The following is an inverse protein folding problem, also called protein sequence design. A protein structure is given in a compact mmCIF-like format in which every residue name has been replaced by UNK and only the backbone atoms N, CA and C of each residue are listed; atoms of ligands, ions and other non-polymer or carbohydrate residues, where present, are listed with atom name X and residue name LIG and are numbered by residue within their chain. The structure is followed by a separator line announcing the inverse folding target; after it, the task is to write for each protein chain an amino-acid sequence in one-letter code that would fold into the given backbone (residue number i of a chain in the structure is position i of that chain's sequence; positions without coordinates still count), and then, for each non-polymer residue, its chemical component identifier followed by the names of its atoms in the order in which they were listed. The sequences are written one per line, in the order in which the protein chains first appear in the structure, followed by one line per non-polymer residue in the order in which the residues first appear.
data_IF_991229924904
#
_entry.id   IF_991229924904
#
_cell.length_a   1.000
_cell.length_b   1.000
_cell.length_c   1.000
_cell.angle_alpha   90.00
_cell.angle_beta   90.00
_cell.angle_gamma   90.00
#
_symmetry.space_group_name_H-M   'P 1'
#
loop_
_entity.id
_entity.type
_entity.pdbx_description
1 polymer ?
#
# COMPACT_ATOMS: atom_id res chain seq x y z
N UNK A 1 18.03 6.47 5.07
CA UNK A 1 17.49 6.21 4.14
C UNK A 1 17.57 7.68 3.11
N UNK A 2 18.03 7.45 1.90
CA UNK A 2 17.87 8.48 0.51
C UNK A 2 17.23 8.92 0.79
N UNK A 3 17.09 10.27 -0.31
CA UNK A 3 14.75 11.30 0.14
C UNK A 3 14.61 10.04 -1.64
N UNK A 4 15.39 9.64 -2.46
CA UNK A 4 15.19 8.54 -3.43
C UNK A 4 14.35 7.13 -2.94
N UNK A 5 14.91 6.67 -1.90
CA UNK A 5 14.58 5.49 -1.40
C UNK A 5 12.95 5.39 -0.95
N UNK A 6 13.14 7.00 0.27
CA UNK A 6 12.27 7.28 0.87
C UNK A 6 10.81 7.52 -0.30
N UNK A 7 10.80 8.46 -1.10
CA UNK A 7 10.36 8.75 -2.25
C UNK A 7 9.56 6.87 -2.81
N UNK A 8 10.28 6.34 -3.07
CA UNK A 8 9.83 4.60 -3.87
C UNK A 8 8.93 4.03 -2.59
N UNK A 9 9.65 3.96 -1.81
CA UNK A 9 8.56 3.41 -0.46
C UNK A 9 7.71 3.51 -0.33
N UNK A 10 7.43 5.19 -0.21
CA UNK A 10 6.12 5.74 -0.28
C UNK A 10 5.17 5.46 -1.39
N UNK A 11 5.63 5.24 -2.48
CA UNK A 11 5.10 5.42 -3.87
C UNK A 11 4.64 3.85 -4.06
N UNK A 12 5.35 2.68 -3.31
CA UNK A 12 4.85 1.18 -3.18
C UNK A 12 3.33 0.94 -3.45
N UNK A 13 3.20 0.02 -4.45
CA UNK A 13 1.60 -0.11 -4.35
C UNK A 13 0.85 -0.99 -3.27
N UNK A 14 -0.14 -0.72 -2.93
CA UNK A 14 -0.59 -1.30 -1.92
C UNK A 14 -1.32 -2.73 -2.56
N UNK A 15 -0.99 -3.60 -1.30
CA UNK A 15 -1.42 -5.08 -1.62
C UNK A 15 -2.68 -5.03 -1.97
N UNK A 16 -3.65 -5.97 -2.78
CA UNK A 16 -5.02 -5.92 -3.55
C UNK A 16 -6.05 -5.71 -2.58
N UNK A 17 -5.61 -6.45 -0.73
CA UNK A 17 -6.89 -6.38 -0.27
C UNK A 17 -7.05 -5.25 0.51
N UNK A 18 -5.82 -4.44 0.66
CA UNK A 18 -5.52 -2.69 1.26
C UNK A 18 -6.16 -1.85 0.35
N UNK A 19 -6.45 -2.11 -1.02
CA UNK A 19 -6.92 -1.28 -2.08
C UNK A 19 -8.44 -1.78 -1.64
N UNK A 20 -9.29 -0.46 -1.25
CA UNK A 20 -10.88 -0.29 -1.35
C UNK A 20 -11.77 -0.04 -2.37
N UNK A 21 -12.60 0.38 -3.06
CA UNK A 21 -13.49 0.74 -3.86
C UNK A 21 -14.73 1.10 -2.98
N UNK A 22 -15.43 2.22 -4.12
CA UNK A 22 -16.49 2.98 -3.57
C UNK A 22 -17.12 3.38 -4.64
N UNK A 23 -17.85 3.57 -5.03
CA UNK A 23 -19.25 4.12 -6.07
C UNK A 23 -19.33 5.88 -6.30
N UNK A 24 -19.15 6.03 -7.33
CA UNK A 24 -19.37 7.48 -7.26
C UNK A 24 -20.29 7.95 -8.39
N UNK A 25 -20.78 6.80 -9.02
CA UNK A 25 -21.64 7.00 -10.22
C UNK A 25 -22.60 5.88 -10.06
N UNK A 26 -24.15 5.75 -10.10
CA UNK A 26 -24.99 4.66 -10.45
C UNK A 26 -25.44 4.87 -11.50
N UNK A 27 -25.97 3.91 -12.42
CA UNK A 27 -26.70 3.91 -13.72
C UNK A 27 -27.87 3.03 -13.56
N UNK A 28 -29.09 3.22 -14.14
CA UNK A 28 -30.70 2.42 -13.92
C UNK A 28 -29.96 1.14 -14.47
N UNK A 29 -29.35 0.73 -14.77
CA UNK A 29 -28.85 -0.71 -15.27
C UNK A 29 -28.53 -1.65 -13.71
N UNK A 30 -28.45 -1.18 -12.71
CA UNK A 30 -27.66 -2.19 -11.76
C UNK A 30 -26.18 -1.90 -11.85
N UNK A 31 -25.69 -1.26 -12.32
CA UNK A 31 -24.17 -0.48 -12.03
C UNK A 31 -23.81 0.20 -11.76
N UNK A 32 -22.57 0.34 -10.62
CA UNK A 32 -21.61 1.33 -9.95
C UNK A 32 -20.66 1.76 -10.58
N UNK A 33 -20.11 3.52 -11.27
CA UNK A 33 -18.84 3.56 -10.99
C UNK A 33 -18.10 3.42 -10.01
N UNK A 34 -17.17 2.18 -9.80
CA UNK A 34 -16.44 2.28 -8.55
C UNK A 34 -15.31 2.78 -9.30
N UNK A 35 -14.59 3.19 -7.58
CA UNK A 35 -12.89 4.00 -7.68
C UNK A 35 -12.81 3.54 -6.77
N UNK A 36 -11.30 2.80 -6.49
CA UNK A 36 -10.06 2.64 -5.78
C UNK A 36 -9.84 3.89 -5.12
N UNK A 37 -9.53 3.24 -3.95
CA UNK A 37 -9.24 4.22 -2.74
C UNK A 37 -8.80 3.60 -1.52
N UNK A 38 -7.47 4.25 -0.94
CA UNK A 38 -7.17 3.67 0.52
C UNK A 38 -7.64 4.68 1.32
N UNK A 39 -7.63 3.53 3.00
CA UNK A 39 -8.40 4.16 4.03
C UNK A 39 -7.17 5.29 4.83
N UNK A 40 -7.18 6.29 5.58
CA UNK A 40 -6.26 7.09 6.34
C UNK A 40 -5.34 6.14 7.28
N UNK A 41 -5.89 5.10 7.69
CA UNK A 41 -5.39 3.86 8.26
C UNK A 41 -3.80 2.94 7.46
N UNK A 42 -4.44 3.02 6.31
CA UNK A 42 -3.74 2.40 5.33
C UNK A 42 -2.51 3.50 5.04
N UNK A 43 -2.58 4.51 4.82
CA UNK A 43 -1.80 5.98 5.03
C UNK A 43 -0.81 5.87 5.96
N UNK A 44 -1.31 6.01 7.03
CA UNK A 44 -0.43 5.56 8.30
C UNK A 44 -0.18 4.84 8.81
N UNK A 45 -0.25 3.73 8.29
CA UNK A 45 0.65 2.22 8.47
C UNK A 45 1.53 2.40 7.53
N UNK A 46 1.71 2.78 6.31
CA UNK A 46 2.74 3.48 5.50
C UNK A 46 3.81 4.43 6.05
N UNK A 47 3.48 5.26 6.41
CA UNK A 47 3.77 6.03 7.33
C UNK A 47 4.87 5.49 8.42
N UNK A 48 4.29 4.98 9.42
CA UNK A 48 5.18 4.21 10.63
C UNK A 48 6.27 3.18 10.28
N UNK A 49 5.76 2.03 8.81
CA UNK A 49 6.63 1.61 8.59
C UNK A 49 7.61 1.80 7.73
N UNK A 50 7.51 3.43 6.94
CA UNK A 50 8.79 3.65 6.42
C UNK A 50 9.29 4.89 6.78
N UNK A 51 8.85 5.88 7.99
CA UNK A 51 9.28 6.72 8.80
C UNK A 51 9.49 6.70 10.15
N UNK A 52 8.72 5.41 11.02
CA UNK A 52 8.32 5.40 12.21
C UNK A 52 7.53 6.44 12.49
N UNK A 53 6.62 6.03 13.53
CA UNK A 53 5.86 6.74 14.29
C UNK A 53 6.08 7.96 14.20
N UNK A 54 7.39 8.49 14.86
CA UNK A 54 8.06 9.85 15.26
C UNK A 54 8.43 10.37 13.91
N UNK A 55 8.48 9.48 12.63
CA UNK A 55 8.95 10.82 11.33
C UNK A 55 8.13 11.60 10.55
N UNK A 56 6.94 11.50 10.75
CA UNK A 56 5.80 11.83 10.28
C UNK A 56 4.87 12.81 11.40
N UNK A 57 3.91 13.85 11.01
CA UNK A 57 3.37 14.77 11.42
C UNK A 57 2.13 15.44 11.18
N UNK A 58 0.84 15.64 11.64
CA UNK A 58 0.26 15.82 10.45
C UNK A 58 -0.09 17.49 11.01
N UNK A 59 -0.53 18.36 10.54
CA UNK A 59 -1.11 19.60 11.11
C UNK A 59 -2.84 20.13 10.55
N UNK A 60 -3.60 20.08 10.48
CA UNK A 60 -5.01 20.95 10.23
C UNK A 60 -5.49 22.03 10.48
N UNK A 61 -5.89 23.09 9.51
CA UNK A 61 -6.00 24.31 9.76
C UNK A 61 -7.62 24.35 8.90
N UNK A 62 -8.48 24.90 9.67
CA UNK A 62 -9.95 25.22 8.49
C UNK A 62 -9.04 26.56 7.66
N UNK A 63 -9.86 26.36 6.38
CA UNK A 63 -9.17 27.25 5.11
C UNK A 63 -10.82 28.16 4.69
N UNK A 64 -11.53 27.73 3.88
CA UNK A 64 -12.35 28.38 3.61
C UNK A 64 -13.62 28.17 3.54
N UNK A 65 -15.15 28.31 3.58
CA UNK A 65 -16.39 28.51 3.10
C UNK A 65 -17.18 28.70 1.67
N UNK A 66 -17.56 27.53 1.37
CA UNK A 66 -17.93 27.82 0.15
C UNK A 66 -19.48 27.94 0.20
N UNK A 67 -20.07 28.66 -0.19
CA UNK A 67 -21.11 28.57 -0.88
C UNK A 67 -21.80 28.15 -1.93
N UNK A 68 -22.61 26.98 -2.83
CA UNK A 68 -22.59 26.81 -3.63
C UNK A 68 -23.64 27.51 -4.11
N UNK A 69 -24.17 27.54 -5.56
CA UNK A 69 -25.09 28.27 -6.40
C UNK A 69 -26.47 27.34 -6.23
N UNK A 70 -27.42 27.91 -5.87
CA UNK A 70 -28.72 27.08 -5.26
C UNK A 70 -29.15 26.06 -7.01
N UNK A 71 -29.73 25.12 -6.11
CA UNK A 71 -29.82 24.03 -6.82
C UNK A 71 -31.60 24.14 -7.24
N UNK A 72 -31.58 23.69 -8.81
CA UNK A 72 -33.28 24.12 -9.19
C UNK A 72 -34.48 23.42 -7.76
N UNK A 73 -34.43 22.80 -6.92
CA UNK A 73 -35.06 22.18 -6.12
C UNK A 73 -34.89 23.07 -5.45
N UNK A 74 -33.46 23.74 -4.65
CA UNK A 74 -33.36 24.89 -3.44
C UNK A 74 -34.45 26.37 -4.53
N UNK A 75 -34.16 26.50 -5.12
CA UNK A 75 -34.91 27.77 -5.88
C UNK A 75 -36.27 28.14 -5.67
N UNK A 76 -37.31 26.35 -6.21
CA UNK A 76 -38.27 26.17 -6.21
C UNK A 76 -39.05 26.18 -5.02
N UNK A 77 -38.18 25.57 -3.97
CA UNK A 77 -38.14 25.36 -2.53
C UNK A 77 -37.95 26.74 -1.82
N UNK A 78 -37.74 27.74 -2.24
CA UNK A 78 -37.09 29.13 -1.48
C UNK A 78 -36.39 28.75 -0.37
N UNK A 79 -35.40 27.89 -0.51
CA UNK A 79 -34.39 27.46 0.53
C UNK A 79 -33.09 27.83 0.32
N UNK A 80 -32.16 28.55 1.21
CA UNK A 80 -30.87 28.88 0.89
C UNK A 80 -30.30 28.03 0.63
N UNK A 81 -29.02 27.96 -0.22
CA UNK A 81 -27.68 26.59 -0.32
C UNK A 81 -26.99 26.71 0.80
N UNK A 82 -26.67 25.61 1.60
CA UNK A 82 -25.81 25.43 2.67
C UNK A 82 -24.69 25.46 2.71
N UNK A 83 -24.24 26.44 3.49
CA UNK A 83 -22.26 26.32 2.79
C UNK A 83 -21.45 25.08 3.72
N UNK A 84 -21.01 24.98 2.94
CA UNK A 84 -19.93 24.01 2.52
C UNK A 84 -18.28 24.24 3.55
N UNK A 85 -17.96 24.25 4.43
CA UNK A 85 -16.79 24.24 5.22
C UNK A 85 -15.37 23.49 4.30
N UNK A 86 -14.40 23.99 4.32
CA UNK A 86 -13.28 23.35 3.55
C UNK A 86 -12.11 23.08 4.74
N UNK A 87 -11.03 21.73 5.20
CA UNK A 87 -9.96 21.78 5.87
C UNK A 87 -9.01 21.60 5.07
N UNK A 88 -7.78 22.04 5.31
CA UNK A 88 -6.59 21.76 4.99
C UNK A 88 -5.69 20.62 6.00
N UNK A 89 -4.96 19.71 5.46
CA UNK A 89 -3.83 18.96 5.60
C UNK A 89 -2.71 19.29 5.43
N UNK A 90 -1.91 19.79 6.43
CA UNK A 90 -0.52 19.75 6.23
C UNK A 90 0.12 18.42 7.08
N UNK A 91 1.06 17.41 5.76
CA UNK A 91 1.53 16.76 5.89
C UNK A 91 2.95 16.47 6.08
N UNK A 92 3.67 16.69 7.18
CA UNK A 92 5.45 16.84 7.04
C UNK A 92 5.92 15.49 7.51
N UNK A 93 7.25 15.50 6.83
CA UNK A 93 8.03 14.29 7.09
C UNK A 93 9.12 14.77 7.35
N UNK A 94 10.12 14.19 8.70
CA UNK A 94 11.11 14.24 8.75
C UNK A 94 12.48 13.73 8.04
N UNK A 95 12.72 14.57 7.36
CA UNK A 95 14.32 14.61 6.16
C UNK A 95 15.71 14.26 7.05
N UNK A 96 16.12 12.90 7.47
CA UNK A 96 17.42 12.51 8.25
C UNK A 96 18.41 13.03 7.18
N UNK A 97 18.21 13.37 6.13
CA UNK A 97 19.79 13.63 5.51
C UNK A 97 20.20 15.64 5.82
N UNK A 98 18.88 16.15 5.66
CA UNK A 98 18.92 17.91 5.98
C UNK A 98 18.54 18.15 7.28
N UNK A 99 18.23 17.02 8.26
CA UNK A 99 17.64 17.20 9.16
C UNK A 99 16.08 18.66 9.60
N UNK A 100 15.58 17.98 8.70
CA UNK A 100 14.48 19.20 8.55
C UNK A 100 13.21 18.54 8.90
N UNK A 101 12.45 19.35 9.04
CA UNK A 101 10.84 19.18 8.38
C UNK A 101 9.69 19.85 7.20
N UNK A 102 10.01 18.80 6.03
CA UNK A 102 9.57 18.95 4.96
C UNK A 102 7.78 18.69 5.16
N UNK A 103 6.82 19.36 4.49
CA UNK A 103 5.76 20.08 4.81
C UNK A 103 5.25 20.17 3.51
N UNK A 104 4.12 19.36 3.16
CA UNK A 104 3.21 19.29 1.97
C UNK A 104 1.93 19.32 2.29
N UNK A 105 0.85 20.56 1.85
CA UNK A 105 -0.58 20.71 1.93
C UNK A 105 -1.27 20.61 1.06
N UNK A 106 -2.76 19.53 1.80
CA UNK A 106 -3.80 19.29 0.58
C UNK A 106 -5.20 19.66 0.91
N UNK A 107 -5.61 19.75 0.62
CA UNK A 107 -7.70 20.01 1.17
C UNK A 107 -8.91 19.37 0.57
N UNK A 108 -9.59 19.27 1.79
CA UNK A 108 -10.64 18.19 1.42
C UNK A 108 -12.11 19.68 2.11
N UNK A 109 -13.15 19.20 1.32
CA UNK A 109 -14.32 19.68 1.74
C UNK A 109 -14.91 18.95 2.84
N UNK A 110 -15.75 19.37 3.88
CA UNK A 110 -16.52 18.58 4.75
C UNK A 110 -17.91 17.83 4.75
N UNK A 111 -18.37 16.65 4.76
CA UNK A 111 -19.10 16.01 4.43
C UNK A 111 -20.34 15.80 4.98
N UNK A 112 -21.81 15.73 4.62
CA UNK A 112 -22.88 16.34 5.41
C UNK A 112 -22.91 15.00 6.00
N UNK A 113 -22.40 13.94 6.04
CA UNK A 113 -23.26 12.98 7.13
C UNK A 113 -22.36 12.52 8.73
N UNK A 114 -20.91 13.37 8.64
CA UNK A 114 -20.34 13.17 9.17
C UNK A 114 -19.54 14.62 9.12
N UNK A 115 -20.06 15.85 9.23
CA UNK A 115 -18.98 16.93 8.85
C UNK A 115 -17.73 16.63 9.19
N UNK A 116 -16.61 16.55 10.38
CA UNK A 116 -14.75 17.21 10.56
C UNK A 116 -14.98 15.97 10.00
N UNK A 117 -15.12 14.04 10.34
CA UNK A 117 -14.16 12.80 10.10
C UNK A 117 -14.23 13.02 8.41
N UNK A 118 -15.25 13.01 8.06
CA UNK A 118 -15.04 13.01 6.52
C UNK A 118 -13.37 13.60 5.61
N UNK A 119 -14.07 14.96 6.28
CA UNK A 119 -13.26 16.28 5.82
C UNK A 119 -11.61 15.80 5.64
N UNK A 120 -11.31 15.96 7.14
CA UNK A 120 -9.69 15.06 7.84
C UNK A 120 -9.18 13.91 6.86
N UNK A 121 -10.11 13.11 7.12
CA UNK A 121 -9.62 12.06 6.27
C UNK A 121 -9.09 12.24 5.29
N UNK A 122 -10.14 12.76 4.21
CA UNK A 122 -10.18 13.57 2.45
C UNK A 122 -8.81 14.18 2.44
N UNK A 123 -8.53 14.88 3.42
CA UNK A 123 -7.23 16.37 3.57
C UNK A 123 -5.97 14.97 3.64
N UNK A 124 -6.09 14.61 4.59
CA UNK A 124 -5.04 13.73 5.17
C UNK A 124 -4.70 12.43 4.06
N UNK A 125 -5.22 12.07 3.25
CA UNK A 125 -4.89 11.41 2.02
C UNK A 125 -4.76 11.62 0.87
N UNK A 126 -4.95 13.12 0.71
CA UNK A 126 -4.88 14.08 -0.33
C UNK A 126 -3.35 14.62 -0.21
N UNK A 127 -3.03 14.89 0.69
CA UNK A 127 -1.69 15.45 1.42
C UNK A 127 -0.83 14.31 1.18
N UNK A 128 -0.91 12.87 1.73
CA UNK A 128 0.02 11.56 1.28
C UNK A 128 0.24 11.26 -0.16
N UNK A 129 -0.68 11.55 -1.13
CA UNK A 129 -0.81 11.68 -2.39
C UNK A 129 0.35 12.48 -3.03
N UNK A 130 0.50 13.91 -2.45
CA UNK A 130 2.37 14.69 -2.75
C UNK A 130 3.39 13.91 -2.36
N UNK A 131 3.33 13.37 -1.66
CA UNK A 131 4.64 12.12 -1.38
C UNK A 131 4.32 11.06 -1.87
N UNK A 132 3.65 10.72 -2.99
CA UNK A 132 3.51 9.35 -3.19
C UNK A 132 2.54 8.56 -3.06
N UNK A 133 2.16 8.51 -1.56
CA UNK A 133 1.28 6.99 -1.25
C UNK A 133 0.03 7.08 -1.56
N UNK A 134 -0.30 5.98 -2.65
CA UNK A 134 -1.54 6.36 -3.45
C UNK A 134 -1.81 6.59 -4.85
N UNK A 135 -0.93 7.54 -5.19
CA UNK A 135 -0.69 8.22 -6.52
C UNK A 135 -1.05 7.42 -7.38
N UNK A 136 -0.26 6.03 -7.60
CA UNK A 136 -0.81 5.23 -8.87
C UNK A 136 -1.86 4.99 -8.58
N UNK A 137 -2.82 4.78 -7.73
CA UNK A 137 -4.63 4.49 -7.76
C UNK A 137 -5.02 5.54 -8.68
N UNK A 138 -4.72 6.77 -9.38
CA UNK A 138 -5.05 7.63 -10.11
C UNK A 138 -5.12 7.47 -11.61
N UNK A 139 -3.71 6.07 -11.83
CA UNK A 139 -3.90 5.59 -12.93
C UNK A 139 -4.70 4.75 -13.06
N UNK A 140 -5.23 3.40 -12.26
CA UNK A 140 -6.25 2.26 -11.96
C UNK A 140 -7.34 2.66 -12.95
N UNK A 141 -7.55 3.69 -12.80
CA UNK A 141 -8.89 4.43 -13.55
C UNK A 141 -10.47 3.92 -13.31
N UNK A 142 -11.43 4.44 -13.14
CA UNK A 142 -12.64 3.87 -12.72
C UNK A 142 -13.35 2.50 -13.49
N UNK A 143 -14.49 1.71 -12.85
CA UNK A 143 -14.57 0.66 -13.41
C UNK A 143 -16.19 0.49 -13.36
N UNK A 144 -16.85 0.28 -13.98
CA UNK A 144 -18.20 -0.46 -14.18
C UNK A 144 -18.47 -1.77 -12.97
N UNK A 145 -19.25 -1.98 -12.32
CA UNK A 145 -19.33 -3.20 -11.53
C UNK A 145 -20.72 -3.44 -11.04
N UNK A 146 -21.18 -4.50 -11.15
CA UNK A 146 -22.19 -4.94 -10.32
C UNK A 146 -22.74 -4.19 -9.02
N UNK A 147 -23.93 -3.28 -8.67
CA UNK A 147 -24.07 -3.29 -7.45
C UNK A 147 -25.27 -3.64 -6.87
N UNK A 148 -26.12 -3.55 -5.65
CA UNK A 148 -26.90 -4.09 -4.73
C UNK A 148 -28.01 -2.86 -4.94
N UNK A 149 -29.23 -3.04 -4.32
CA UNK A 149 -30.40 -2.44 -4.10
C UNK A 149 -30.35 -1.14 -3.01
N UNK A 150 -29.18 -1.45 -2.66
CA UNK A 150 -28.53 -0.06 -1.25
C UNK A 150 -26.92 0.93 -1.69
N UNK A 151 -27.25 0.59 -3.57
CA UNK A 151 -26.22 1.02 -4.04
C UNK A 151 -24.59 0.43 -3.34
N UNK A 152 -24.24 -0.41 -3.34
CA UNK A 152 -23.32 -0.99 -2.53
C UNK A 152 -22.86 -2.13 -3.60
N UNK A 153 -21.22 -2.33 -3.50
CA UNK A 153 -20.68 -2.95 -4.79
C UNK A 153 -21.02 -4.34 -4.16
N UNK A 154 -21.40 -5.62 -5.34
CA UNK A 154 -21.59 -6.38 -4.98
C UNK A 154 -20.59 -7.55 -4.73
N UNK A 155 -20.81 -9.06 -3.94
CA UNK A 155 -19.68 -9.53 -4.00
C UNK A 155 -18.74 -9.73 -5.37
N UNK A 156 -19.54 -10.38 -6.41
CA UNK A 156 -18.77 -9.83 -7.91
C UNK A 156 -18.38 -8.96 -8.16
N UNK A 157 -19.02 -7.97 -8.40
CA UNK A 157 -18.46 -6.35 -8.40
C UNK A 157 -17.17 -6.22 -7.86
N UNK A 158 -17.01 -6.76 -6.28
CA UNK A 158 -15.56 -6.81 -5.82
C UNK A 158 -14.71 -7.51 -6.41
N UNK A 159 -14.84 -8.53 -6.86
CA UNK A 159 -14.03 -9.68 -7.46
C UNK A 159 -13.79 -8.81 -8.82
N UNK A 160 -14.66 -8.48 -9.56
CA UNK A 160 -14.09 -7.79 -10.71
C UNK A 160 -13.43 -6.24 -10.81
N UNK A 161 -13.56 -5.89 -9.59
CA UNK A 161 -13.11 -4.60 -9.12
C UNK A 161 -11.34 -4.88 -8.57
N UNK A 162 -10.97 -6.17 -8.16
CA UNK A 162 -9.91 -6.63 -7.92
C UNK A 162 -9.51 -7.17 -8.85
N UNK A 163 -9.58 -7.92 -9.79
CA UNK A 163 -9.09 -8.23 -10.71
C UNK A 163 -8.68 -7.45 -11.82
N UNK A 164 -9.44 -6.11 -11.80
CA UNK A 164 -8.87 -5.09 -12.59
C UNK A 164 -7.91 -4.47 -12.11
N UNK A 165 -8.16 -4.65 -10.66
CA UNK A 165 -7.01 -3.82 -10.25
C UNK A 165 -5.46 -4.22 -10.39
N UNK A 166 -5.38 -5.86 -10.40
CA UNK A 166 -4.28 -6.40 -10.43
C UNK A 166 -4.14 -6.68 -11.71
N UNK A 167 -4.56 -6.15 -13.05
CA UNK A 167 -4.27 -6.13 -14.15
C UNK A 167 -3.81 -4.48 -14.60
N UNK A 168 -4.04 -3.59 -13.60
CA UNK A 168 -3.77 -2.90 -13.49
C UNK A 168 -2.24 -2.44 -13.16
N UNK A 169 -1.70 -3.14 -12.08
CA UNK A 169 -1.06 -3.56 -11.58
C UNK A 169 0.33 -3.95 -12.40
N UNK A 170 -0.03 -4.96 -13.59
CA UNK A 170 1.16 -5.69 -14.40
C UNK A 170 0.81 -4.76 -15.30
N UNK A 171 -0.06 -4.38 -15.95
CA UNK A 171 -0.12 -3.17 -17.46
C UNK A 171 0.97 -1.55 -16.42
N UNK A 172 0.75 -1.66 -15.53
CA UNK A 172 1.88 -0.20 -15.10
C UNK A 172 3.40 -0.51 -14.43
N UNK A 173 3.41 -2.00 -14.95
CA UNK A 173 4.77 -2.49 -14.41
C UNK A 173 4.76 -2.42 -12.72
N UNK A 174 4.04 -2.12 -12.39
CA UNK A 174 3.95 -2.07 -10.66
C UNK A 174 3.11 -3.24 -10.24
N UNK A 175 2.84 -4.75 -10.93
CA UNK A 175 2.58 -5.66 -10.26
C UNK A 175 3.79 -6.12 -9.05
N UNK A 176 3.66 -6.32 -7.84
CA UNK A 176 4.38 -6.85 -7.19
C UNK A 176 4.42 -7.92 -7.03
N UNK A 177 5.97 -8.68 -7.45
CA UNK A 177 5.91 -10.18 -7.73
C UNK A 177 5.62 -10.91 -6.75
N UNK A 178 4.14 -11.80 -6.84
CA UNK A 178 3.78 -12.19 -5.47
C UNK A 178 4.39 -12.50 -4.21
N UNK A 179 4.05 -11.68 -3.93
CA UNK A 179 4.79 -11.67 -2.20
C UNK A 179 4.99 -13.23 -2.32
N UNK A 180 5.45 -14.15 -1.78
CA UNK A 180 5.91 -15.45 -1.73
C UNK A 180 5.76 -15.80 0.06
N UNK A 181 3.90 -15.07 0.34
CA UNK A 181 3.29 -14.93 1.66
C UNK A 181 2.95 -16.17 1.79
N UNK A 182 2.85 -17.57 0.92
CA UNK A 182 2.33 -18.71 1.06
C UNK A 182 3.11 -20.01 0.91
N UNK A 183 4.47 -19.48 0.01
CA UNK A 183 5.08 -20.95 -0.17
C UNK A 183 6.28 -21.24 1.15
N UNK A 184 5.43 -22.16 1.25
CA UNK A 184 6.26 -23.23 2.82
C UNK A 184 7.53 -24.18 2.31
N UNK A 185 8.98 -23.47 2.24
CA UNK A 185 9.54 -23.84 2.09
C UNK A 185 10.34 -25.31 2.99
N UNK A 186 10.49 -26.05 2.41
CA UNK A 186 11.48 -27.22 3.72
C UNK A 186 12.81 -27.30 3.76
N UNK A 187 13.52 -27.12 4.83
CA UNK A 187 14.82 -27.10 5.03
C UNK A 187 15.26 -28.56 4.44
N UNK A 188 15.74 -28.95 3.62
CA UNK A 188 16.38 -29.91 3.26
C UNK A 188 17.88 -30.53 3.34
N UNK A 189 18.65 -28.80 3.65
CA UNK A 189 20.08 -29.43 4.16
C UNK A 189 20.69 -28.41 4.51
N UNK A 190 21.23 -28.60 5.44
CA UNK A 190 22.14 -26.74 5.73
C UNK A 190 23.68 -27.83 5.79
N UNK A 191 24.51 -26.63 5.03
CA UNK A 191 26.23 -26.81 4.77
C UNK A 191 26.71 -25.44 5.06
N UNK A 192 27.30 -26.00 6.31
CA UNK A 192 28.28 -24.49 6.45
C UNK A 192 29.37 -24.01 5.48
N UNK A 193 29.30 -22.87 5.96
CA UNK A 193 30.20 -22.01 4.94
C UNK A 193 30.71 -20.80 5.40
N UNK A 194 32.28 -20.57 5.17
CA UNK A 194 32.40 -18.86 5.55
C UNK A 194 32.72 -18.19 4.48
N UNK A 195 31.93 -17.25 5.25
CA UNK A 195 32.12 -15.69 4.05
C UNK A 195 33.53 -15.23 4.02
N UNK A 196 33.83 -14.64 3.33
CA UNK A 196 35.14 -13.85 2.37
C UNK A 196 35.56 -12.84 3.33
N UNK A 197 34.92 -12.29 4.77
CA UNK A 197 34.93 -11.65 5.47
C UNK A 197 35.18 -12.27 6.89
N UNK A 198 35.32 -13.79 7.03
CA UNK A 198 35.14 -14.64 7.88
C UNK A 198 33.73 -14.54 8.75
N UNK A 199 32.63 -14.16 8.44
CA UNK A 199 31.31 -14.32 8.65
C UNK A 199 31.14 -15.87 8.68
N UNK A 200 30.49 -16.48 10.17
CA UNK A 200 29.62 -17.47 9.44
C UNK A 200 28.55 -17.42 8.41
N UNK A 201 28.21 -18.65 7.65
CA UNK A 201 26.83 -18.28 6.22
C UNK A 201 26.64 -20.11 6.30
N UNK A 202 25.60 -20.15 5.95
CA UNK A 202 25.13 -21.64 5.43
C UNK A 202 24.63 -21.80 4.18
N UNK A 203 24.63 -22.28 3.30
CA UNK A 203 23.91 -23.41 2.04
C UNK A 203 22.84 -23.93 2.87
N UNK A 204 21.90 -23.37 2.30
CA UNK A 204 20.14 -23.77 2.51
C UNK A 204 19.59 -24.70 1.55
N UNK A 205 19.32 -25.95 1.30
CA UNK A 205 18.76 -26.25 0.08
C UNK A 205 17.36 -26.64 0.77
N UNK A 206 16.74 -25.52 -0.20
CA UNK A 206 15.33 -25.88 -0.14
C UNK A 206 13.78 -26.45 -0.84
N UNK A 207 13.06 -27.36 -0.67
CA UNK A 207 12.33 -27.73 -1.32
C UNK A 207 11.16 -26.81 -1.15
N UNK A 208 10.93 -26.47 -2.39
CA UNK A 208 9.57 -25.86 -2.72
C UNK A 208 8.26 -26.42 -3.27
N UNK A 209 6.73 -26.29 -2.82
CA UNK A 209 5.74 -27.39 -2.69
C UNK A 209 5.73 -27.76 -4.35
N UNK A 210 6.23 -27.27 -4.98
CA UNK A 210 6.18 -27.99 -6.65
C UNK A 210 6.51 -28.47 -6.77
N UNK A 211 7.18 -29.37 -5.84
CA UNK A 211 8.56 -29.93 -5.84
C UNK A 211 10.54 -29.97 -6.06
N UNK A 212 9.85 -28.33 -6.49
CA UNK A 212 11.72 -28.44 -7.00
C UNK A 212 12.28 -27.67 -5.88
N UNK A 213 13.83 -27.91 -5.95
CA UNK A 213 14.40 -27.35 -5.14
C UNK A 213 15.48 -25.88 -5.40
N UNK A 214 15.37 -25.18 -4.43
CA UNK A 214 16.81 -24.26 -4.66
C UNK A 214 17.47 -24.10 -3.30
N UNK A 215 18.69 -23.58 -3.71
CA UNK A 215 19.90 -23.85 -2.85
C UNK A 215 19.88 -22.21 -2.70
N UNK A 216 20.04 -21.38 -1.74
CA UNK A 216 20.19 -20.11 -1.32
C UNK A 216 21.29 -20.32 0.21
N UNK A 217 21.92 -19.01 -0.05
CA UNK A 217 23.09 -18.56 1.13
C UNK A 217 22.27 -17.87 2.31
N UNK A 218 22.32 -18.63 3.37
CA UNK A 218 22.26 -17.48 4.23
C UNK A 218 23.03 -16.99 5.51
N UNK A 219 23.54 -15.75 5.44
CA UNK A 219 24.79 -15.39 6.57
C UNK A 219 23.72 -14.68 8.09
N UNK A 220 24.08 -15.21 9.29
CA UNK A 220 23.96 -15.40 10.11
C UNK A 220 24.06 -16.31 11.28
N UNK A 221 23.31 -16.44 12.45
CA UNK A 221 23.79 -17.32 13.61
C UNK A 221 22.92 -18.50 12.98
N UNK A 222 23.02 -19.47 13.33
CA UNK A 222 22.28 -21.09 13.13
C UNK A 222 21.30 -21.81 13.96
N UNK A 223 21.10 -20.17 14.63
CA UNK A 223 20.07 -21.45 15.65
C UNK A 223 18.56 -21.15 14.80
N UNK A 224 17.95 -22.40 14.95
CA UNK A 224 16.69 -23.31 14.45
C UNK A 224 17.22 -23.89 12.93
N UNK A 225 18.14 -23.52 12.15
CA UNK A 225 18.43 -24.03 10.84
C UNK A 225 18.67 -25.37 10.71
N UNK A 226 17.45 -26.52 11.05
CA UNK A 226 17.66 -27.69 10.62
C UNK A 226 17.27 -28.39 9.42
N UNK A 227 17.98 -29.16 9.06
CA UNK A 227 16.89 -30.09 8.14
C UNK A 227 15.11 -30.24 9.00
N UNK A 228 14.68 -30.43 7.64
CA UNK A 228 12.77 -30.91 8.21
C UNK A 228 11.85 -29.68 8.60
N UNK A 229 12.51 -28.73 9.07
CA UNK A 229 12.46 -27.08 9.41
C UNK A 229 11.79 -26.22 8.45
N UNK A 230 10.54 -25.71 8.31
CA UNK A 230 9.37 -25.50 6.96
C UNK A 230 9.96 -23.88 7.77
N UNK A 231 10.14 -22.74 6.66
CA UNK A 231 10.35 -21.25 6.40
C UNK A 231 9.29 -21.20 5.40
N UNK A 232 8.92 -19.50 5.75
CA UNK A 232 8.12 -18.79 5.14
C UNK A 232 8.44 -17.21 4.81
N UNK A 233 7.83 -16.90 3.99
CA UNK A 233 8.32 -15.46 3.91
C UNK A 233 9.80 -15.26 3.30
N UNK A 234 10.40 -15.89 2.58
CA UNK A 234 11.68 -15.49 2.75
C UNK A 234 12.11 -14.61 1.41
N UNK A 235 12.69 -13.63 2.11
CA UNK A 235 13.42 -12.60 1.48
C UNK A 235 14.80 -12.68 1.20
N UNK A 236 15.44 -12.11 -0.25
CA UNK A 236 16.40 -11.89 -0.17
C UNK A 236 16.94 -11.19 -1.66
N UNK A 237 17.84 -11.66 -2.20
CA UNK A 237 18.43 -10.74 -3.32
C UNK A 237 19.48 -11.96 -4.35
N UNK A 238 19.38 -11.45 -5.40
CA UNK A 238 20.58 -12.41 -6.11
C UNK A 238 21.78 -11.87 -6.51
N UNK A 239 23.00 -12.36 -6.13
CA UNK A 239 24.28 -11.85 -6.01
C UNK A 239 24.83 -12.90 -7.02
N UNK A 240 25.98 -12.29 -7.69
CA UNK A 240 27.21 -12.67 -8.33
C UNK A 240 28.28 -13.06 -7.58
N UNK A 241 28.88 -14.08 -8.21
CA UNK A 241 30.11 -14.69 -7.44
C UNK A 241 30.82 -15.00 -8.46
N UNK A 242 32.20 -15.35 -8.66
CA UNK A 242 33.06 -16.18 -9.26
C UNK A 242 32.91 -17.22 -9.80
N UNK A 243 32.02 -18.04 -9.35
CA UNK A 243 31.41 -19.30 -9.57
C UNK A 243 30.07 -19.72 -10.11
N UNK A 244 29.14 -18.17 -10.71
CA UNK A 244 28.34 -18.02 -10.87
C UNK A 244 27.03 -16.96 -10.11
N UNK A 245 26.03 -16.72 -10.25
CA UNK A 245 24.93 -16.00 -9.55
C UNK A 245 24.35 -17.44 -8.60
N UNK A 246 24.05 -16.75 -7.26
CA UNK A 246 23.27 -17.15 -5.91
C UNK A 246 22.55 -16.49 -5.54
N UNK A 247 21.18 -16.84 -4.73
CA UNK A 247 20.86 -16.35 -3.93
C UNK A 247 20.80 -16.05 -2.52
N UNK A 248 20.95 -14.95 -2.11
CA UNK A 248 20.84 -14.25 -0.59
C UNK A 248 19.84 -14.42 -0.25
N UNK A 249 19.36 -15.11 1.11
CA UNK A 249 18.41 -14.72 1.86
C UNK A 249 18.68 -14.13 3.26
N UNK A 250 17.98 -12.68 3.07
CA UNK A 250 18.43 -11.71 4.43
C UNK A 250 17.12 -11.88 5.45
N UNK A 251 15.97 -12.69 5.30
CA UNK A 251 14.72 -12.47 6.10
C UNK A 251 14.06 -13.87 5.90
N UNK A 252 13.47 -14.26 6.59
CA UNK A 252 12.72 -15.54 6.78
C UNK A 252 11.77 -15.70 7.99
N UNK A 253 10.49 -16.44 8.06
CA UNK A 253 9.92 -16.21 9.09
C UNK A 253 10.54 -18.24 9.73
N UNK A 254 10.11 -18.50 10.52
CA UNK A 254 9.56 -20.11 10.76
C UNK A 254 8.33 -20.19 10.85
N UNK A 255 8.01 -21.21 10.02
CA UNK A 255 6.06 -21.66 9.82
C UNK A 255 6.09 -22.55 11.17
N UNK A 256 4.72 -22.27 11.96
CA UNK A 256 4.30 -23.32 12.89
C UNK A 256 3.80 -24.87 12.37
#
# INVERSE_FOLDING_TARGET
MTGKELMARFAEPFDAHEVKWRVQKCSNSGQGLAVPYISSRAVMDRLDETVGPFGWRTRYEQWHVFTPKPTKAEVQNNEQPKPIASQLCELSIYFEERREWVSKVDGAENTDIETVKGGISDSFKRAAVQWGIGRYLYKVGSLWVPIDKYRQITADGMKTAQQHYNDQMQRLGLAKSPKNDAALYQILGVKPTTGTDGSTAFWLALGQPNGTQKTVLYRGAKQGLVAGMKLTGLKGCERKSANGSYYEVTDFQFAA
#
